data_IF_616169823314
#
_entry.id   IF_616169823314
#
_cell.length_a   1.000
_cell.length_b   1.000
_cell.length_c   1.000
_cell.angle_alpha   90.00
_cell.angle_beta   90.00
_cell.angle_gamma   90.00
#
_symmetry.space_group_name_H-M   'P 1'
#
loop_
_entity.id
_entity.type
_entity.pdbx_description
1 polymer ?
#
# COMPACT_ATOMS: atom_id res chain seq x y z
N UNK A 1 -20.13 -35.05 0.13
CA UNK A 1 -18.60 -34.50 -0.06
C UNK A 1 -18.85 -33.27 -0.61
N UNK A 2 -18.68 -32.22 0.06
CA UNK A 2 -18.42 -30.44 -0.13
C UNK A 2 -17.49 -30.41 -0.34
N UNK A 3 -17.21 -29.49 -1.53
CA UNK A 3 -16.15 -28.75 -2.62
C UNK A 3 -15.64 -27.88 -1.76
N UNK A 4 -14.20 -27.75 -1.12
CA UNK A 4 -14.14 -26.39 -0.47
C UNK A 4 -14.12 -25.20 -1.34
N UNK A 5 -15.04 -24.08 -0.92
CA UNK A 5 -15.08 -22.90 -1.21
C UNK A 5 -13.77 -22.26 -1.48
N UNK A 6 -13.44 -21.86 -2.77
CA UNK A 6 -12.44 -21.72 -3.50
C UNK A 6 -12.50 -19.96 -2.63
N UNK A 7 -11.74 -19.88 -1.21
CA UNK A 7 -11.64 -18.04 -0.94
C UNK A 7 -10.41 -17.66 -1.67
N UNK A 8 -11.13 -16.46 -2.45
CA UNK A 8 -10.32 -15.70 -3.56
C UNK A 8 -9.51 -15.06 -2.75
N UNK A 9 -7.83 -14.91 -2.94
CA UNK A 9 -6.97 -14.25 -2.34
C UNK A 9 -6.12 -14.73 -1.26
N UNK A 10 -7.06 -16.42 -0.88
CA UNK A 10 -6.32 -16.76 0.56
C UNK A 10 -4.84 -17.59 -0.36
N UNK A 11 -3.87 -16.92 0.40
CA UNK A 11 -2.53 -16.87 0.17
C UNK A 11 -1.76 -17.73 0.68
N UNK A 12 -2.18 -17.87 2.20
CA UNK A 12 -1.69 -18.73 3.20
C UNK A 12 -2.49 -19.88 3.16
N UNK A 13 -1.78 -21.03 3.47
CA UNK A 13 -1.85 -22.72 4.19
C UNK A 13 -1.92 -22.15 5.38
N UNK A 14 -3.61 -23.28 6.01
CA UNK A 14 -3.88 -23.13 7.11
C UNK A 14 -2.91 -24.24 7.73
N UNK A 15 -2.58 -24.07 9.14
CA UNK A 15 -1.34 -25.16 9.77
C UNK A 15 0.06 -25.07 9.31
N UNK A 16 0.59 -24.12 8.43
CA UNK A 16 1.89 -23.62 7.97
C UNK A 16 2.25 -24.25 6.49
N UNK A 17 3.46 -24.34 6.49
CA UNK A 17 4.01 -25.02 5.21
C UNK A 17 3.46 -24.20 3.56
N UNK A 18 3.21 -23.14 3.81
CA UNK A 18 2.90 -22.02 3.10
C UNK A 18 4.16 -21.66 1.94
N UNK A 19 4.53 -22.59 1.06
CA UNK A 19 5.17 -22.52 0.12
C UNK A 19 6.05 -21.20 -0.10
N UNK A 20 7.05 -21.21 -0.01
CA UNK A 20 7.84 -19.66 -0.31
C UNK A 20 6.90 -19.43 -1.80
N UNK A 21 7.07 -17.70 -2.07
CA UNK A 21 6.87 -17.41 -3.48
C UNK A 21 8.03 -16.83 -4.04
N UNK A 22 7.86 -17.63 -5.04
CA UNK A 22 8.52 -17.81 -6.29
C UNK A 22 8.45 -16.94 -7.78
N UNK A 23 9.28 -16.89 -8.40
CA UNK A 23 9.32 -16.26 -9.50
C UNK A 23 9.78 -14.66 -9.41
N UNK A 24 8.74 -14.27 -10.20
CA UNK A 24 9.05 -12.45 -10.58
C UNK A 24 8.35 -11.81 -9.22
N UNK A 25 6.97 -12.09 -8.92
CA UNK A 25 6.47 -11.17 -7.73
C UNK A 25 6.90 -12.07 -6.10
N UNK A 26 8.59 -11.55 -5.60
CA UNK A 26 8.78 -11.73 -4.45
C UNK A 26 9.55 -10.99 -3.76
N UNK A 27 9.47 -10.86 -2.46
CA UNK A 27 10.22 -10.10 -1.89
C UNK A 27 11.45 -10.71 -1.14
N UNK A 28 12.72 -10.64 -1.36
CA UNK A 28 13.88 -10.91 -0.97
C UNK A 28 14.46 -10.21 0.03
N UNK A 29 14.15 -9.32 0.56
CA UNK A 29 14.51 -8.06 1.36
C UNK A 29 14.05 -7.26 1.44
N UNK A 30 14.25 -6.36 2.22
CA UNK A 30 13.84 -5.08 2.64
C UNK A 30 14.71 -3.80 1.92
N UNK A 31 15.98 -4.23 1.91
CA UNK A 31 16.92 -2.87 1.65
C UNK A 31 17.76 -3.34 -0.01
N UNK A 32 17.42 -4.54 -0.88
CA UNK A 32 17.97 -4.92 -1.40
C UNK A 32 17.20 -4.37 -3.16
N UNK A 33 18.20 -4.04 -4.17
CA UNK A 33 16.87 -3.49 -5.40
C UNK A 33 15.64 -3.75 -5.15
N UNK A 34 14.86 -2.45 -5.27
CA UNK A 34 13.59 -2.90 -6.18
C UNK A 34 13.20 -2.89 -7.25
N UNK A 35 11.96 -3.85 -8.08
CA UNK A 35 12.35 -3.84 -9.72
C UNK A 35 10.83 -4.03 -9.65
N UNK A 36 10.11 -4.22 -8.92
CA UNK A 36 8.56 -3.86 -9.73
C UNK A 36 7.91 -3.54 -8.12
N UNK A 37 7.17 -2.54 -8.12
CA UNK A 37 5.78 -1.68 -6.70
C UNK A 37 4.31 -1.61 -7.52
N UNK A 38 4.00 -2.04 -6.76
CA UNK A 38 2.22 -1.76 -6.70
C UNK A 38 1.67 -0.64 -6.04
N UNK A 39 1.28 0.46 -6.56
CA UNK A 39 1.23 1.74 -6.14
C UNK A 39 -0.63 2.02 -6.18
N UNK A 40 -0.83 2.53 -4.92
CA UNK A 40 -2.70 2.58 -5.25
C UNK A 40 -3.09 3.97 -5.94
N UNK A 41 -4.13 4.20 -6.52
CA UNK A 41 -4.44 5.43 -7.20
C UNK A 41 -4.51 6.32 -6.09
N UNK A 42 -3.89 7.47 -6.40
CA UNK A 42 -3.93 8.91 -5.29
C UNK A 42 -5.09 9.51 -5.82
N UNK A 43 -5.96 9.44 -6.90
CA UNK A 43 -7.08 10.16 -7.08
C UNK A 43 -8.02 9.81 -6.59
N UNK A 44 -8.34 8.91 -5.84
CA UNK A 44 -9.55 8.15 -5.07
C UNK A 44 -9.19 8.37 -3.84
N UNK A 45 -8.34 8.69 -3.26
CA UNK A 45 -7.60 9.28 -1.94
C UNK A 45 -9.10 10.54 -1.19
N UNK A 46 -9.46 9.94 -0.48
CA UNK A 46 -10.26 11.07 0.47
C UNK A 46 -9.25 10.77 2.00
N UNK A 47 -9.18 12.32 2.34
CA UNK A 47 -8.86 12.82 3.76
C UNK A 47 -10.18 12.28 4.62
N UNK A 48 -10.44 11.30 5.78
CA UNK A 48 -11.85 11.20 6.36
C UNK A 48 -11.57 12.22 7.69
N UNK A 49 -10.62 13.16 8.07
CA UNK A 49 -10.71 13.77 9.31
C UNK A 49 -11.34 13.21 10.51
N UNK A 50 -11.92 14.25 10.95
CA UNK A 50 -12.95 13.90 11.93
C UNK A 50 -13.74 12.61 12.34
N UNK A 51 -14.02 11.69 11.06
CA UNK A 51 -14.63 10.98 10.46
C UNK A 51 -14.03 9.73 11.13
N UNK A 52 -13.24 9.93 11.00
CA UNK A 52 -11.99 8.51 11.33
C UNK A 52 -10.96 8.82 12.55
N UNK A 53 -11.26 9.61 13.28
CA UNK A 53 -10.26 10.56 14.25
C UNK A 53 -10.93 9.57 15.85
N UNK A 54 -11.88 9.19 15.71
CA UNK A 54 -12.27 8.03 16.67
C UNK A 54 -11.26 6.25 16.26
N UNK A 55 -11.02 6.18 15.05
CA UNK A 55 -10.28 5.25 14.84
C UNK A 55 -8.94 5.39 14.58
N UNK A 56 -8.09 6.73 14.35
CA UNK A 56 -6.82 6.54 13.78
C UNK A 56 -5.94 7.38 14.69
N UNK A 57 -4.72 7.04 15.05
CA UNK A 57 -4.17 8.02 16.19
C UNK A 57 -3.26 9.11 14.74
N UNK A 58 -3.09 8.55 13.48
CA UNK A 58 -2.44 9.69 13.03
C UNK A 58 -3.27 10.70 12.50
N UNK A 59 -4.67 10.41 12.39
CA UNK A 59 -5.67 11.79 12.15
C UNK A 59 -5.39 12.66 13.58
N UNK A 60 -5.60 12.00 14.35
CA UNK A 60 -5.88 13.14 15.55
C UNK A 60 -4.37 13.45 15.58
N UNK A 61 -3.00 13.26 15.27
CA UNK A 61 -1.92 13.88 15.64
C UNK A 61 -2.06 14.94 14.26
N UNK A 62 -2.45 14.76 13.06
CA UNK A 62 -2.38 15.64 12.11
C UNK A 62 -3.17 16.73 12.42
N UNK A 63 -4.37 16.64 13.19
CA UNK A 63 -5.44 17.68 13.43
C UNK A 63 -5.26 18.34 14.78
N UNK A 64 -4.17 17.79 15.79
CA UNK A 64 -3.33 18.61 16.85
C UNK A 64 -2.52 19.26 16.22
N UNK A 65 -1.72 19.00 15.65
CA UNK A 65 -0.92 19.86 14.59
C UNK A 65 -1.30 21.16 13.61
N UNK A 66 -2.50 20.88 13.14
CA UNK A 66 -2.88 22.24 12.30
C UNK A 66 -2.78 21.58 11.19
N UNK A 67 -2.33 20.70 10.74
CA UNK A 67 -1.87 20.11 9.79
C UNK A 67 -3.54 20.16 8.36
N UNK A 68 -3.10 20.50 7.35
CA UNK A 68 -4.24 20.57 5.98
C UNK A 68 -3.86 19.65 5.12
N UNK A 69 -4.87 18.94 4.65
CA UNK A 69 -4.63 17.93 3.44
C UNK A 69 -4.87 18.92 2.32
N UNK A 70 -3.92 18.79 1.54
CA UNK A 70 -4.06 19.28 0.31
C UNK A 70 -4.06 18.39 -0.98
N UNK A 71 -5.21 18.12 -1.54
CA UNK A 71 -5.10 16.84 -2.90
C UNK A 71 -4.61 17.81 -3.70
N UNK A 72 -4.36 19.10 -4.45
CA UNK A 72 -3.26 19.04 -4.84
C UNK A 72 -2.14 18.85 -5.02
N UNK A 73 -1.32 19.04 -3.91
CA UNK A 73 0.27 18.84 -3.14
C UNK A 73 0.44 17.37 -3.37
N UNK A 74 -0.76 16.72 -2.55
CA UNK A 74 -0.92 15.26 -2.81
C UNK A 74 -0.43 14.73 -4.16
N UNK A 75 -1.20 14.91 -5.46
CA UNK A 75 -0.92 14.38 -5.86
C UNK A 75 0.22 14.71 -7.40
N UNK A 76 1.13 16.03 -6.75
CA UNK A 76 2.10 16.42 -7.29
C UNK A 76 3.36 15.41 -6.62
N UNK A 77 3.28 14.85 -5.08
CA UNK A 77 3.94 14.70 -4.41
C UNK A 77 3.94 13.08 -5.51
N UNK A 78 2.84 12.27 -5.37
CA UNK A 78 2.26 10.90 -5.78
C UNK A 78 3.22 10.90 -7.36
N UNK A 79 2.72 11.78 -7.89
CA UNK A 79 3.67 12.19 -9.37
C UNK A 79 5.07 12.06 -9.40
N UNK A 80 5.97 12.83 -8.52
CA UNK A 80 7.22 12.56 -8.10
C UNK A 80 7.93 11.66 -7.52
N UNK A 81 6.72 10.71 -6.73
CA UNK A 81 7.72 9.68 -6.51
C UNK A 81 7.40 8.47 -7.42
N UNK A 82 6.74 8.52 -8.44
CA UNK A 82 6.10 7.66 -9.43
C UNK A 82 7.46 7.93 -10.76
N UNK A 83 7.82 8.99 -10.47
CA UNK A 83 8.86 9.17 -11.20
C UNK A 83 9.90 8.87 -11.02
N UNK A 84 10.32 9.03 -9.62
CA UNK A 84 11.54 8.61 -9.15
C UNK A 84 12.13 7.15 -9.38
N UNK A 85 10.58 6.22 -8.79
CA UNK A 85 11.09 5.14 -9.40
C UNK A 85 10.88 4.57 -10.63
N UNK A 86 10.56 5.19 -12.09
CA UNK A 86 10.86 5.01 -13.37
C UNK A 86 12.28 5.26 -13.16
N UNK A 87 12.64 6.55 -13.03
CA UNK A 87 14.27 7.23 -13.41
C UNK A 87 15.05 6.14 -13.00
N UNK A 88 14.68 4.88 -11.77
CA UNK A 88 15.47 4.15 -11.00
C UNK A 88 15.19 2.66 -11.77
N UNK A 89 14.38 2.97 -12.78
CA UNK A 89 14.11 1.28 -13.71
C UNK A 89 13.26 0.73 -13.09
N UNK A 90 12.82 1.15 -12.10
CA UNK A 90 11.36 0.24 -11.24
C UNK A 90 10.21 0.24 -12.25
N UNK A 91 9.51 -0.84 -12.09
CA UNK A 91 8.38 -0.97 -12.98
C UNK A 91 6.79 -0.71 -11.98
#
# INVERSE_FOLDING_TARGET
>A
MSTPSSTPLRARVEGGGTPKLSGRWQIKSETGPLKDVLLGPAESFRWMGLENAAWSSLVRDTMRKGYKFDKQAAMRQHREMVDAYHSAGVN
#
